data_IF_969270038378
#
_entry.id   IF_969270038378
#
_cell.length_a   1.000
_cell.length_b   1.000
_cell.length_c   1.000
_cell.angle_alpha   90.00
_cell.angle_beta   90.00
_cell.angle_gamma   90.00
#
_symmetry.space_group_name_H-M   'P 1'
#
loop_
_entity.id
_entity.type
_entity.pdbx_description
1 polymer ?
#
# COMPACT_ATOMS: atom_id res chain seq x y z
N UNK A 1 -6.63 -3.75 13.93
CA UNK A 1 -7.08 -3.35 11.84
C UNK A 1 -7.49 -4.75 11.67
N UNK A 2 -8.77 -4.56 11.01
CA UNK A 2 -9.32 -6.18 10.49
C UNK A 2 -9.12 -6.41 9.37
N UNK A 3 -8.80 -5.63 7.88
CA UNK A 3 -8.49 -5.52 6.70
C UNK A 3 -7.27 -5.25 5.84
N UNK A 4 -6.55 -5.73 5.03
CA UNK A 4 -5.34 -4.99 4.67
C UNK A 4 -5.29 -3.84 3.87
N UNK A 5 -4.06 -3.10 4.24
CA UNK A 5 -4.13 -1.88 3.66
C UNK A 5 -3.00 -1.64 2.23
N UNK A 6 -3.37 -1.12 0.81
CA UNK A 6 -2.27 -0.47 0.55
C UNK A 6 -1.73 0.99 0.28
N UNK A 7 -1.04 0.93 0.55
CA UNK A 7 -0.26 2.29 0.74
C UNK A 7 0.33 2.60 -0.79
N UNK A 8 0.21 3.24 -1.65
CA UNK A 8 0.35 3.73 -3.26
C UNK A 8 0.53 5.05 -3.18
N UNK A 9 1.50 5.48 -4.24
CA UNK A 9 1.49 6.84 -4.58
C UNK A 9 1.57 7.46 -5.94
N UNK A 10 0.75 8.44 -5.99
CA UNK A 10 0.84 9.01 -7.44
C UNK A 10 1.47 8.96 -8.53
N UNK A 11 0.97 8.72 -9.59
CA UNK A 11 2.25 7.98 -11.05
C UNK A 11 2.63 7.24 -10.16
N UNK A 12 2.58 6.34 -9.85
CA UNK A 12 3.65 4.76 -9.86
C UNK A 12 2.84 3.83 -10.68
N UNK A 13 3.59 3.64 -11.90
CA UNK A 13 3.23 2.38 -12.75
C UNK A 13 3.00 1.41 -11.72
N UNK A 14 3.74 0.88 -10.54
CA UNK A 14 3.89 -0.52 -9.73
C UNK A 14 2.71 -0.54 -8.79
N UNK A 15 2.57 0.91 -8.59
CA UNK A 15 1.02 0.70 -7.91
C UNK A 15 -0.16 0.28 -8.59
N UNK A 16 -0.59 1.16 -9.80
CA UNK A 16 -1.11 0.87 -10.94
C UNK A 16 -1.55 -1.10 -11.02
N UNK A 17 0.11 -1.14 -11.35
CA UNK A 17 0.08 -2.64 -11.19
C UNK A 17 -1.18 -3.47 -10.77
N UNK A 18 -0.50 -3.09 -9.00
CA UNK A 18 -1.05 -3.54 -7.87
C UNK A 18 -2.56 -3.45 -7.87
N UNK A 19 -2.60 -2.29 -8.11
CA UNK A 19 -4.06 -1.96 -8.16
C UNK A 19 -5.29 -2.54 -9.10
N UNK A 20 -4.98 -3.04 -10.15
CA UNK A 20 -5.31 -3.55 -11.50
C UNK A 20 -5.65 -4.74 -11.25
N UNK A 21 -4.61 -5.87 -10.77
CA UNK A 21 -4.63 -7.31 -10.21
C UNK A 21 -5.24 -7.14 -8.46
N UNK A 22 -6.05 -6.23 -7.71
CA UNK A 22 -6.57 -6.82 -7.06
C UNK A 22 -7.75 -7.78 -7.50
N UNK A 23 -7.35 -8.83 -5.71
CA UNK A 23 -8.72 -9.88 -6.21
C UNK A 23 -10.15 -9.41 -6.19
N UNK A 24 -11.15 -9.72 -6.83
CA UNK A 24 -12.37 -9.24 -6.44
C UNK A 24 -12.89 -10.11 -5.47
N UNK A 25 -13.60 -9.33 -4.55
CA UNK A 25 -14.54 -10.02 -2.95
C UNK A 25 -13.19 -10.00 -2.30
N UNK A 26 -12.47 -9.72 -1.63
CA UNK A 26 -11.15 -8.69 -1.14
C UNK A 26 -11.52 -7.79 -0.63
N UNK A 27 -11.71 -7.08 0.97
CA UNK A 27 -11.86 -6.28 1.35
C UNK A 27 -10.52 -5.73 1.63
N UNK A 28 -9.55 -4.62 0.78
CA UNK A 28 -8.63 -4.00 0.99
C UNK A 28 -8.81 -2.84 0.81
N UNK A 29 -8.21 -1.89 1.97
CA UNK A 29 -8.35 -0.38 1.95
C UNK A 29 -7.31 0.22 1.18
N UNK A 30 -6.85 1.11 0.25
CA UNK A 30 -6.01 1.45 -0.66
C UNK A 30 -5.79 3.11 -0.38
N UNK A 31 -4.91 3.59 -0.04
CA UNK A 31 -4.56 5.09 -0.12
C UNK A 31 -3.49 5.35 -0.31
N UNK A 32 -4.08 6.41 -1.22
CA UNK A 32 -2.93 6.78 -2.54
C UNK A 32 -2.82 8.26 -1.68
N UNK A 33 -1.17 8.63 -2.18
CA UNK A 33 -0.49 10.19 -1.64
C UNK A 33 0.18 10.31 -2.51
N UNK A 34 0.24 11.87 -2.62
CA UNK A 34 1.20 12.47 -3.92
C UNK A 34 2.92 11.87 -3.85
N UNK A 35 2.98 11.95 -5.37
CA UNK A 35 4.10 11.27 -5.44
C UNK A 35 5.77 12.11 -4.64
N UNK A 36 5.72 13.36 -4.55
CA UNK A 36 6.16 13.96 -3.72
C UNK A 36 6.06 14.47 -2.08
N UNK A 37 6.92 14.07 -1.28
CA UNK A 37 6.46 14.02 -0.16
C UNK A 37 6.31 15.14 0.23
N UNK A 38 6.52 15.86 -0.16
CA UNK A 38 6.39 17.57 -0.26
C UNK A 38 4.96 18.37 -0.80
N UNK A 39 4.48 17.29 -1.43
CA UNK A 39 3.15 18.21 -1.61
C UNK A 39 2.09 17.25 -0.33
N UNK A 40 2.31 15.91 0.77
CA UNK A 40 1.98 15.63 1.60
C UNK A 40 1.04 16.67 2.47
N UNK A 41 -0.15 16.19 2.79
CA UNK A 41 -0.76 17.23 3.34
C UNK A 41 0.16 16.87 5.58
N UNK A 42 -0.29 17.38 6.31
CA UNK A 42 -0.07 17.09 7.82
C UNK A 42 -0.59 15.74 7.78
N UNK A 43 -2.12 16.00 7.56
CA UNK A 43 -2.74 14.77 7.91
C UNK A 43 -2.33 13.10 7.63
N UNK A 44 -1.88 13.44 6.02
CA UNK A 44 -1.22 12.49 5.11
C UNK A 44 0.40 11.68 5.73
N UNK A 45 0.85 13.34 6.28
CA UNK A 45 2.12 12.56 6.89
C UNK A 45 2.33 11.71 8.40
N UNK A 46 1.15 12.36 9.59
CA UNK A 46 0.68 11.74 10.26
C UNK A 46 0.14 10.76 9.99
N UNK A 47 -1.18 10.25 9.46
CA UNK A 47 -1.23 9.14 8.91
C UNK A 47 -0.33 7.38 9.04
N UNK A 48 0.56 8.41 7.86
CA UNK A 48 1.82 7.33 7.12
C UNK A 48 3.04 7.00 8.22
N UNK A 49 2.97 7.96 9.27
CA UNK A 49 3.56 7.72 10.26
C UNK A 49 2.83 7.18 11.37
N UNK A 50 1.70 7.19 11.90
CA UNK A 50 1.15 6.19 12.64
C UNK A 50 0.86 4.67 12.18
N UNK A 51 1.27 4.63 10.49
CA UNK A 51 1.31 3.13 10.10
C UNK A 51 2.20 2.86 10.34
N UNK A 52 3.79 3.34 10.19
CA UNK A 52 4.70 3.28 10.34
C UNK A 52 5.44 3.06 8.75
N UNK A 53 4.53 3.50 7.57
CA UNK A 53 5.20 3.08 6.18
C UNK A 53 5.83 4.99 5.50
N UNK A 54 6.01 5.67 6.34
CA UNK A 54 6.34 7.21 5.67
C UNK A 54 7.58 6.93 4.96
N UNK A 55 8.49 6.61 5.75
CA UNK A 55 10.00 5.99 5.20
C UNK A 55 10.26 5.05 4.10
N UNK A 56 9.40 4.17 4.84
CA UNK A 56 9.26 3.16 3.44
C UNK A 56 8.32 3.29 1.86
N UNK A 57 7.54 4.23 1.72
CA UNK A 57 6.60 4.97 0.91
C UNK A 57 8.19 5.85 -0.13
N UNK A 58 8.82 6.33 0.76
CA UNK A 58 9.72 7.37 0.03
C UNK A 58 11.21 6.50 -0.55
N UNK A 59 10.87 5.06 -0.11
CA UNK A 59 12.21 4.09 -0.68
C UNK A 59 11.23 3.38 -1.47
N UNK A 60 10.15 2.79 -1.71
CA UNK A 60 9.75 2.05 -2.22
C UNK A 60 8.17 2.14 -2.16
N UNK A 61 7.31 1.97 -3.48
CA UNK A 61 6.02 1.97 -3.34
C UNK A 61 5.48 0.70 -4.62
N UNK A 62 4.58 0.55 -4.49
CA UNK A 62 3.85 -0.21 -3.32
C UNK A 62 3.86 -0.78 -1.83
N UNK A 63 2.99 -0.59 -0.81
CA UNK A 63 3.44 -1.17 0.27
C UNK A 63 1.93 -2.18 0.89
N UNK A 64 1.58 -2.99 1.05
CA UNK A 64 0.76 -3.80 1.50
C UNK A 64 1.00 -4.23 3.15
N UNK A 65 0.09 -3.29 3.40
CA UNK A 65 0.20 -3.53 5.50
C UNK A 65 -0.67 -4.80 5.69
N UNK A 66 -0.63 -5.75 6.55
CA UNK A 66 -1.55 -6.60 6.84
C UNK A 66 -1.41 -6.80 7.91
N UNK A 67 -3.27 -7.14 8.64
CA UNK A 67 -3.84 -7.09 9.52
C UNK A 67 -2.88 -7.34 10.97
N UNK A 68 -1.55 -8.37 10.36
CA UNK A 68 -1.19 -9.24 11.53
C UNK A 68 0.32 -7.55 11.90
N UNK A 69 -0.03 -7.03 11.12
CA UNK A 69 1.21 -6.18 11.25
C UNK A 69 2.57 -6.54 10.33
N UNK A 70 2.71 -7.24 9.32
CA UNK A 70 3.32 -7.16 8.19
C UNK A 70 3.08 -6.85 6.90
N UNK A 71 4.27 -6.41 6.96
CA UNK A 71 4.18 -5.07 5.51
C UNK A 71 5.25 -5.54 4.50
N UNK A 72 4.45 -6.01 3.09
CA UNK A 72 4.62 -6.44 1.97
C UNK A 72 5.24 -4.99 1.10
N UNK A 73 6.78 -5.01 0.49
CA UNK A 73 7.30 -3.67 -0.04
C UNK A 73 7.56 -4.48 -1.72
N UNK A 74 7.47 -5.37 -2.31
CA UNK A 74 7.65 -5.97 -3.52
C UNK A 74 6.40 -6.37 -4.33
N UNK A 75 6.55 -5.57 -5.35
CA UNK A 75 5.44 -5.99 -5.93
C UNK A 75 5.28 -7.46 -6.58
N UNK A 76 6.15 -8.28 -6.56
CA UNK A 76 5.78 -9.53 -6.26
C UNK A 76 5.27 -10.29 -5.32
N UNK A 77 5.97 -9.89 -4.12
CA UNK A 77 5.26 -10.65 -2.85
C UNK A 77 3.76 -10.10 -2.58
N UNK A 78 3.63 -9.04 -2.94
CA UNK A 78 1.99 -8.39 -2.51
C UNK A 78 1.39 -9.43 -3.87
N UNK A 79 1.44 -9.45 -5.36
CA UNK A 79 0.93 -9.65 -5.69
C UNK A 79 0.57 -11.67 -5.85
N UNK A 80 1.67 -12.60 -5.08
CA UNK A 80 1.64 -13.48 -4.61
C UNK A 80 0.91 -13.57 -3.55
N UNK A 81 1.00 -12.70 -2.74
CA UNK A 81 -0.17 -12.85 -1.19
C UNK A 81 -1.59 -12.54 -1.66
N UNK A 82 -1.89 -11.65 -2.47
CA UNK A 82 -2.93 -10.95 -3.55
C UNK A 82 -4.08 -12.26 -4.08
N UNK A 83 -3.11 -12.84 -4.71
CA UNK A 83 -3.13 -14.31 -5.26
C UNK A 83 -3.32 -15.48 -4.85
N UNK A 84 -3.27 -15.25 -3.60
CA UNK A 84 -3.11 -16.60 -2.58
C UNK A 84 -4.96 -16.85 -1.66
N UNK A 85 -4.63 -15.56 -1.08
CA UNK A 85 -6.06 -15.22 -0.88
C UNK A 85 -7.40 -15.53 -1.52
N UNK A 86 -7.71 -15.70 -2.57
CA UNK A 86 -8.77 -15.93 -3.46
C UNK A 86 -9.19 -17.27 -3.15
N UNK A 87 -7.84 -17.97 -2.90
CA UNK A 87 -8.27 -19.82 -2.75
C UNK A 87 -8.83 -20.41 -1.69
#
# INVERSE_FOLDING_TARGET
>A
MNRPILFSLENCKRCEYVKKHLPEGVDIEIKTYPHDVKEWSSDQLAEAAYYEVLSDLQRTAPILLLPDGRKLTSVIDIKNFLSNIKR
#
